data_IF_104397234980
#
_entry.id   IF_104397234980
#
_cell.length_a   1.000
_cell.length_b   1.000
_cell.length_c   1.000
_cell.angle_alpha   90.00
_cell.angle_beta   90.00
_cell.angle_gamma   90.00
#
_symmetry.space_group_name_H-M   'P 1'
#
loop_
_entity.id
_entity.type
_entity.pdbx_description
1 polymer ?
#
# COMPACT_ATOMS: atom_id res chain seq x y z
N UNK A 1 6.41 -10.74 -17.15
CA UNK A 1 5.28 -10.06 -16.79
C UNK A 1 4.45 -9.62 -18.14
N UNK A 2 3.93 -10.53 -18.73
CA UNK A 2 2.86 -10.55 -20.02
C UNK A 2 2.04 -9.28 -19.96
N UNK A 3 2.98 -7.91 -20.73
CA UNK A 3 2.22 -6.71 -20.64
C UNK A 3 1.36 -6.73 -22.16
N UNK A 4 0.04 -7.09 -21.96
CA UNK A 4 -0.71 -6.59 -23.14
C UNK A 4 -1.37 -5.49 -23.35
N UNK A 5 -1.25 -4.48 -24.67
CA UNK A 5 -1.40 -3.04 -24.69
C UNK A 5 -2.79 -3.37 -25.57
N UNK A 6 -4.13 -2.95 -25.17
CA UNK A 6 -4.84 -2.84 -26.26
C UNK A 6 -5.53 -1.08 -26.70
N UNK A 7 -6.26 -0.79 -27.60
CA UNK A 7 -6.76 0.31 -27.92
C UNK A 7 -7.72 0.52 -28.15
N UNK A 8 -8.72 1.50 -27.21
CA UNK A 8 -10.20 1.51 -26.69
C UNK A 8 -10.57 2.96 -26.64
N UNK A 9 -12.07 2.67 -27.08
CA UNK A 9 -12.87 4.37 -27.45
C UNK A 9 -13.63 4.27 -25.76
N UNK A 10 -13.46 5.12 -25.10
CA UNK A 10 -14.69 5.90 -23.95
C UNK A 10 -15.84 6.16 -24.56
N UNK A 11 -16.60 5.82 -24.19
CA UNK A 11 -18.32 5.88 -24.55
C UNK A 11 -19.22 6.52 -23.58
N UNK A 12 -20.01 7.06 -24.04
CA UNK A 12 -21.30 7.56 -22.80
C UNK A 12 -21.32 6.09 -21.95
N UNK A 13 -22.22 6.20 -20.84
CA UNK A 13 -22.70 5.35 -20.23
C UNK A 13 -23.64 6.17 -19.33
N UNK A 14 -24.79 6.52 -19.15
CA UNK A 14 -25.43 7.55 -18.59
C UNK A 14 -24.64 8.75 -18.70
N UNK A 15 -24.66 9.16 -17.16
CA UNK A 15 -24.21 10.91 -16.74
C UNK A 15 -23.12 9.99 -16.47
N UNK A 16 -22.08 9.14 -17.00
CA UNK A 16 -20.73 8.65 -16.78
C UNK A 16 -20.07 8.23 -18.14
N UNK A 17 -18.86 7.88 -17.84
CA UNK A 17 -18.16 7.94 -18.85
C UNK A 17 -17.59 6.46 -18.62
N UNK A 18 -17.40 5.00 -19.58
CA UNK A 18 -16.98 4.04 -19.35
C UNK A 18 -15.83 3.70 -20.35
N UNK A 19 -14.84 2.64 -20.11
CA UNK A 19 -13.84 2.07 -21.08
C UNK A 19 -14.32 0.76 -20.76
N UNK A 20 -14.27 0.08 -22.23
CA UNK A 20 -14.19 -1.66 -22.60
C UNK A 20 -13.07 -1.93 -21.85
N UNK A 21 -13.52 -3.29 -21.20
CA UNK A 21 -12.44 -3.95 -20.23
C UNK A 21 -11.98 -5.48 -21.14
N UNK A 22 -11.05 -6.04 -21.78
CA UNK A 22 -11.24 -6.78 -22.82
C UNK A 22 -11.55 -8.16 -21.66
N UNK A 23 -12.19 -9.58 -22.32
CA UNK A 23 -12.03 -10.55 -21.80
C UNK A 23 -10.94 -11.25 -21.29
N UNK A 24 -10.99 -12.11 -20.32
CA UNK A 24 -9.66 -12.86 -19.60
C UNK A 24 -8.86 -12.14 -18.83
N UNK A 25 -9.45 -10.72 -18.57
CA UNK A 25 -8.82 -10.24 -17.14
C UNK A 25 -9.54 -10.36 -15.67
N UNK A 26 -8.92 -10.16 -15.04
CA UNK A 26 -9.04 -10.95 -13.51
C UNK A 26 -10.43 -9.63 -12.65
N UNK A 27 -10.99 -8.75 -13.56
CA UNK A 27 -11.78 -8.02 -12.84
C UNK A 27 -13.05 -8.53 -13.37
N UNK A 28 -14.22 -8.33 -12.55
CA UNK A 28 -15.31 -8.62 -12.72
C UNK A 28 -16.45 -7.98 -12.68
N UNK A 29 -17.59 -8.15 -13.03
CA UNK A 29 -18.87 -6.98 -12.94
C UNK A 29 -19.18 -6.83 -11.59
N UNK A 30 -19.42 -5.64 -10.90
CA UNK A 30 -19.58 -5.45 -9.72
C UNK A 30 -18.32 -5.73 -8.51
N UNK A 31 -17.08 -5.52 -9.19
CA UNK A 31 -16.10 -5.42 -8.21
C UNK A 31 -15.74 -3.99 -7.95
N UNK A 32 -15.48 -3.62 -6.75
CA UNK A 32 -15.29 -2.44 -6.12
C UNK A 32 -14.16 -2.42 -6.15
N UNK A 33 -13.49 -1.00 -7.17
CA UNK A 33 -12.20 -0.14 -7.23
C UNK A 33 -12.21 1.40 -6.67
N UNK A 34 -10.89 1.72 -6.41
CA UNK A 34 -10.65 2.37 -6.01
C UNK A 34 -9.98 3.74 -7.09
N UNK A 35 -10.61 4.51 -7.88
CA UNK A 35 -10.46 5.25 -8.94
C UNK A 35 -9.28 6.29 -8.54
N UNK A 36 -8.12 6.25 -9.56
CA UNK A 36 -7.57 7.44 -8.73
C UNK A 36 -7.38 8.48 -9.91
N UNK A 37 -7.48 9.35 -10.67
CA UNK A 37 -7.59 10.21 -11.55
C UNK A 37 -6.42 11.86 -11.34
N UNK A 38 -5.21 11.29 -11.90
CA UNK A 38 -4.01 12.51 -12.17
C UNK A 38 -4.28 12.85 -13.41
N UNK A 39 -3.83 14.37 -13.60
CA UNK A 39 -3.91 15.23 -14.85
C UNK A 39 -4.86 15.31 -15.22
N UNK A 40 -6.36 15.10 -15.22
CA UNK A 40 -7.75 15.11 -15.11
C UNK A 40 -7.63 14.04 -16.54
N UNK A 41 -6.80 13.26 -16.58
CA UNK A 41 -6.73 12.03 -18.15
C UNK A 41 -6.38 10.82 -17.59
N UNK A 42 -5.38 10.47 -16.74
CA UNK A 42 -5.14 9.17 -16.40
C UNK A 42 -5.81 8.76 -15.44
N UNK A 43 -6.46 7.83 -15.44
CA UNK A 43 -7.30 6.56 -14.70
C UNK A 43 -5.98 5.66 -13.83
N UNK A 44 -6.08 5.29 -12.78
CA UNK A 44 -5.53 4.28 -12.23
C UNK A 44 -6.96 3.43 -11.32
N UNK A 45 -6.58 2.45 -10.82
CA UNK A 45 -7.96 1.33 -10.78
C UNK A 45 -7.04 0.71 -9.77
N UNK A 46 -7.29 0.02 -8.51
CA UNK A 46 -7.10 -0.38 -7.72
C UNK A 46 -7.78 -1.47 -6.87
N UNK A 47 -8.23 -2.81 -6.67
CA UNK A 47 -9.45 -3.43 -5.94
C UNK A 47 -9.05 -3.01 -4.53
N UNK A 48 -10.76 -2.24 -4.01
CA UNK A 48 -10.61 -1.87 -2.92
C UNK A 48 -10.45 -3.19 -1.55
N UNK A 49 -10.98 -4.29 -1.72
CA UNK A 49 -10.44 -5.57 -1.10
C UNK A 49 -9.10 -6.24 -1.72
N UNK A 50 -7.61 -5.65 -1.69
CA UNK A 50 -7.26 -6.61 -1.57
C UNK A 50 -6.65 -7.61 -1.11
N UNK A 51 -6.42 -8.97 -1.04
CA UNK A 51 -5.83 -9.84 0.41
C UNK A 51 -4.49 -9.91 0.73
N UNK A 52 -4.75 -8.53 2.08
CA UNK A 52 -3.50 -8.46 2.72
C UNK A 52 -2.29 -9.17 1.92
N UNK A 53 -0.89 -8.67 1.44
CA UNK A 53 0.04 -9.70 1.08
C UNK A 53 0.89 -10.32 2.22
N UNK A 54 0.53 -11.81 2.35
CA UNK A 54 0.40 -12.58 3.54
C UNK A 54 2.40 -12.54 3.90
N UNK A 55 2.95 -11.98 4.74
CA UNK A 55 4.15 -12.35 4.55
C UNK A 55 4.82 -13.77 4.67
N UNK A 56 5.38 -14.07 3.86
CA UNK A 56 5.99 -15.81 3.47
C UNK A 56 6.68 -16.04 4.60
N UNK A 57 6.04 -16.49 5.86
CA UNK A 57 7.60 -16.87 7.01
C UNK A 57 8.12 -18.08 6.86
N UNK A 58 7.55 -18.71 6.04
CA UNK A 58 8.91 -20.39 5.25
C UNK A 58 9.75 -19.46 4.53
N UNK A 59 9.70 -18.69 3.94
CA UNK A 59 10.98 -17.94 3.22
C UNK A 59 12.16 -17.15 4.14
N UNK A 60 11.56 -16.84 5.38
CA UNK A 60 12.43 -16.24 6.12
C UNK A 60 12.72 -16.54 7.08
N UNK A 61 12.07 -17.55 7.26
CA UNK A 61 12.68 -18.87 9.05
C UNK A 61 14.22 -19.19 8.82
N UNK A 62 15.04 -19.43 9.15
CA UNK A 62 15.98 -19.68 9.62
C UNK A 62 17.07 -18.37 8.42
N UNK A 63 16.72 -17.64 8.55
CA UNK A 63 17.25 -16.37 7.26
C UNK A 63 18.09 -15.50 8.42
N UNK A 64 18.40 -15.20 9.31
CA UNK A 64 18.96 -14.50 10.06
C UNK A 64 19.45 -15.32 11.59
N UNK A 65 20.61 -16.09 10.74
CA UNK A 65 21.60 -17.05 11.02
C UNK A 65 22.84 -16.22 12.47
N UNK A 66 22.77 -15.42 11.90
CA UNK A 66 24.12 -14.70 12.48
C UNK A 66 23.58 -13.58 13.94
N UNK A 67 22.08 -13.24 14.21
CA UNK A 67 21.97 -12.50 15.00
C UNK A 67 22.13 -13.35 16.41
N UNK A 68 23.03 -12.42 17.25
CA UNK A 68 23.61 -12.36 18.84
C UNK A 68 22.90 -11.70 19.69
N UNK A 69 22.41 -12.03 20.72
CA UNK A 69 22.01 -11.43 22.03
C UNK A 69 22.71 -9.85 21.84
N UNK A 70 21.87 -8.75 21.75
CA UNK A 70 22.92 -7.92 22.48
C UNK A 70 23.00 -7.47 23.99
N UNK A 71 24.55 -7.18 24.32
CA UNK A 71 24.64 -7.34 25.65
C UNK A 71 23.47 -6.50 26.39
N UNK A 72 23.30 -6.45 28.03
CA UNK A 72 22.49 -5.55 28.93
C UNK A 72 22.52 -4.56 28.85
N UNK A 73 23.92 -4.07 28.57
CA UNK A 73 24.02 -2.39 28.84
C UNK A 73 23.96 -2.16 27.28
N UNK A 74 23.87 -2.19 26.46
CA UNK A 74 23.92 -2.31 24.93
C UNK A 74 21.97 -1.79 25.00
N UNK A 75 21.32 -2.36 25.72
CA UNK A 75 19.79 -2.38 25.80
C UNK A 75 19.18 -0.59 26.66
N UNK A 76 20.09 -0.49 26.84
CA UNK A 76 19.61 1.22 28.15
C UNK A 76 19.92 2.29 27.05
N UNK A 77 18.50 2.78 26.92
CA UNK A 77 18.72 4.00 26.02
C UNK A 77 18.84 5.71 27.25
N UNK A 78 20.24 6.38 27.00
CA UNK A 78 20.01 7.46 27.75
C UNK A 78 19.11 8.37 27.84
N UNK A 79 18.51 9.11 29.11
CA UNK A 79 17.57 9.48 29.51
C UNK A 79 17.14 10.82 29.10
N UNK A 80 16.48 11.46 27.88
CA UNK A 80 16.59 12.10 27.24
C UNK A 80 14.94 12.99 27.60
N UNK A 81 15.15 14.75 27.54
CA UNK A 81 13.54 15.14 27.77
C UNK A 81 12.79 14.38 26.53
N UNK A 82 11.55 13.73 26.60
CA UNK A 82 10.13 13.40 25.86
C UNK A 82 10.03 15.01 25.62
N UNK A 83 9.36 14.74 24.38
CA UNK A 83 8.53 16.02 24.17
C UNK A 83 7.62 16.97 24.74
N UNK A 84 6.97 15.77 25.40
CA UNK A 84 5.43 16.06 26.28
C UNK A 84 5.89 16.82 27.81
N UNK A 85 7.51 16.33 28.39
CA UNK A 85 8.22 16.66 29.35
C UNK A 85 8.32 18.13 29.38
N UNK A 86 8.72 18.49 27.82
CA UNK A 86 9.29 20.15 27.56
C UNK A 86 8.01 21.27 27.31
N UNK A 87 6.30 20.80 27.43
CA UNK A 87 5.39 21.43 27.81
C UNK A 87 4.97 22.15 28.70
N UNK A 88 5.30 20.93 30.08
CA UNK A 88 5.15 20.89 31.44
C UNK A 88 6.16 22.74 31.55
N UNK A 89 7.41 22.59 31.23
CA UNK A 89 8.29 23.96 31.41
C UNK A 89 7.68 25.65 31.14
N UNK A 90 6.81 25.16 30.20
CA UNK A 90 6.53 26.76 29.19
C UNK A 90 5.06 26.92 29.80
N UNK A 91 4.33 26.74 30.68
CA UNK A 91 3.29 27.17 31.14
C UNK A 91 3.57 27.95 32.54
N UNK A 92 4.79 28.49 33.21
CA UNK A 92 4.99 29.33 34.05
C UNK A 92 5.22 30.74 33.53
#
# INVERSE_FOLDING_TARGET
MDKRRTRTRIFKSGNSLAVRIPAGTNLTAGMEMDLTVEHGMFLSFEPVHQPKRKFNVAKVAGSAKALNYIKDEDRLFEERALRWDREADNDG
#
